data_IF_629136560156
#
_entry.id   IF_629136560156
#
_cell.length_a   1.000
_cell.length_b   1.000
_cell.length_c   1.000
_cell.angle_alpha   90.00
_cell.angle_beta   90.00
_cell.angle_gamma   90.00
#
_symmetry.space_group_name_H-M   'P 1'
#
loop_
_entity.id
_entity.type
_entity.pdbx_description
1 polymer ?
#
# COMPACT_ATOMS: atom_id res chain seq x y z
N UNK A 1 12.26 17.85 2.79
CA UNK A 1 12.39 16.91 2.95
C UNK A 1 11.61 15.89 1.08
N UNK A 2 12.22 15.27 0.87
CA UNK A 2 11.24 15.09 -0.49
C UNK A 2 10.20 13.89 -0.18
N UNK A 3 8.91 14.78 -0.46
CA UNK A 3 7.77 13.45 -0.16
C UNK A 3 7.62 12.27 -0.90
N UNK A 4 7.09 11.05 -0.18
CA UNK A 4 6.79 10.00 -0.83
C UNK A 4 5.89 9.38 -2.15
N UNK A 5 6.26 9.27 -3.19
CA UNK A 5 5.17 9.73 -4.03
C UNK A 5 4.62 7.87 -4.60
N UNK A 6 5.08 6.71 -4.45
CA UNK A 6 4.83 5.73 -4.16
C UNK A 6 5.29 4.87 -3.25
N UNK A 7 4.11 4.11 -2.59
CA UNK A 7 4.75 3.28 -1.34
C UNK A 7 3.91 1.83 -2.13
N UNK A 8 4.71 0.87 -1.27
CA UNK A 8 4.19 -0.51 -1.74
C UNK A 8 4.39 -1.56 -0.73
N UNK A 9 3.13 -2.05 -0.10
CA UNK A 9 3.22 -2.53 1.32
C UNK A 9 2.54 -3.95 0.73
N UNK A 10 3.24 -4.75 1.89
CA UNK A 10 2.82 -6.24 2.29
C UNK A 10 1.67 -6.41 3.48
N UNK A 11 0.48 -5.90 3.48
CA UNK A 11 0.00 -6.38 4.57
C UNK A 11 -0.96 -8.05 4.74
N UNK A 12 -0.93 -8.04 6.21
CA UNK A 12 -1.81 -8.85 6.40
C UNK A 12 -3.01 -8.54 7.19
N UNK A 13 -4.73 -8.64 6.32
CA UNK A 13 -5.38 -8.58 6.85
C UNK A 13 -6.67 -9.67 7.11
N UNK A 14 -7.36 -9.34 8.16
CA UNK A 14 -8.40 -10.05 8.61
C UNK A 14 -9.36 -9.72 7.24
N UNK A 15 -10.50 -10.93 7.17
CA UNK A 15 -11.72 -11.14 6.40
C UNK A 15 -12.53 -9.81 6.57
N UNK A 16 -12.33 -9.46 7.30
CA UNK A 16 -13.71 -8.19 7.41
C UNK A 16 -12.45 -6.65 7.81
N UNK A 17 -12.18 -5.52 7.54
CA UNK A 17 -13.83 -5.47 6.29
C UNK A 17 -13.29 -6.47 4.79
N UNK A 18 -13.93 -6.23 3.99
CA UNK A 18 -14.12 -6.77 2.52
C UNK A 18 -12.79 -5.78 2.20
N UNK A 19 -12.15 -6.46 1.38
CA UNK A 19 -11.33 -5.63 0.93
C UNK A 19 -11.12 -4.68 -0.50
N UNK A 20 -12.61 -4.47 -0.56
CA UNK A 20 -13.40 -3.24 -1.65
C UNK A 20 -13.34 -2.06 -0.45
N UNK A 21 -14.02 -2.48 0.65
CA UNK A 21 -14.11 -1.36 1.51
C UNK A 21 -12.44 -0.84 2.24
N UNK A 22 -11.80 -2.05 2.32
CA UNK A 22 -10.54 -1.52 3.09
C UNK A 22 -9.89 -0.73 1.96
N UNK A 23 -9.85 -0.88 0.66
CA UNK A 23 -9.18 -0.32 -0.53
C UNK A 23 -9.66 1.03 -0.10
N UNK A 24 -11.23 1.35 -0.25
CA UNK A 24 -11.90 2.52 -0.12
C UNK A 24 -11.44 3.54 0.61
N UNK A 25 -11.53 2.93 2.22
CA UNK A 25 -10.94 3.91 3.22
C UNK A 25 -9.62 4.57 2.85
N UNK A 26 -8.42 3.22 3.05
CA UNK A 26 -7.49 3.91 2.57
C UNK A 26 -7.11 4.90 0.93
N UNK A 27 -8.17 4.74 0.21
CA UNK A 27 -7.33 5.55 -0.95
C UNK A 27 -8.28 6.98 -0.47
N UNK A 28 -8.72 7.60 0.42
CA UNK A 28 -9.18 8.35 0.93
C UNK A 28 -8.41 9.02 1.85
N UNK A 29 -6.98 8.83 2.15
CA UNK A 29 -6.05 9.22 3.25
C UNK A 29 -5.34 10.47 2.30
N UNK A 30 -5.48 11.84 3.29
CA UNK A 30 -4.57 12.90 2.55
C UNK A 30 -3.06 12.64 2.19
N UNK A 31 -3.18 12.94 0.74
CA UNK A 31 -1.26 12.87 -0.19
C UNK A 31 -1.82 11.79 -1.10
N UNK A 32 -3.21 10.75 -0.95
CA UNK A 32 -2.99 9.79 -1.64
C UNK A 32 -3.54 10.09 -3.11
N UNK A 33 -3.37 9.68 -4.42
CA UNK A 33 -4.09 10.10 -5.47
C UNK A 33 -4.90 8.70 -5.81
N UNK A 34 -4.29 7.64 -5.14
CA UNK A 34 -4.66 6.30 -5.65
C UNK A 34 -4.44 4.94 -5.03
N UNK A 35 -5.08 4.04 -4.71
CA UNK A 35 -4.55 2.62 -4.05
C UNK A 35 -5.27 1.73 -5.17
N UNK A 36 -4.09 0.74 -5.29
CA UNK A 36 -4.24 -0.64 -5.78
C UNK A 36 -4.16 -1.51 -4.56
N UNK A 37 -5.00 -2.36 -4.35
CA UNK A 37 -4.95 -3.38 -3.57
C UNK A 37 -5.30 -4.68 -4.46
N UNK A 38 -4.18 -5.98 -4.09
CA UNK A 38 -3.84 -7.41 -5.05
C UNK A 38 -4.34 -8.09 -3.86
N UNK A 39 -4.79 -8.99 -3.82
CA UNK A 39 -5.17 -10.86 -3.22
C UNK A 39 -3.63 -11.32 -3.53
N UNK A 40 -2.71 -11.73 -2.51
CA UNK A 40 -1.72 -12.38 -3.09
C UNK A 40 -1.71 -13.56 -2.36
N UNK A 41 -2.53 -14.22 -0.91
CA UNK A 41 -2.65 -15.16 -0.91
C UNK A 41 -3.78 -14.85 0.39
N UNK A 42 -4.57 -16.21 0.32
CA UNK A 42 -5.83 -16.21 0.87
C UNK A 42 -6.14 -17.59 1.95
N UNK A 43 -5.72 -17.31 3.12
CA UNK A 43 -5.44 -18.16 4.41
C UNK A 43 -7.22 -18.10 5.16
N UNK A 44 -6.99 -18.95 5.65
CA UNK A 44 -8.35 -19.21 6.66
C UNK A 44 -8.66 -18.03 7.56
N UNK A 45 -7.77 -17.24 7.93
CA UNK A 45 -8.13 -16.25 8.65
C UNK A 45 -7.55 -14.86 8.35
N UNK A 46 -6.69 -14.90 7.64
CA UNK A 46 -5.89 -13.69 7.13
C UNK A 46 -5.73 -13.35 5.46
N UNK A 47 -5.48 -12.65 5.25
CA UNK A 47 -5.83 -12.33 3.35
C UNK A 47 -4.62 -11.25 3.59
N UNK A 48 -3.41 -12.00 2.80
CA UNK A 48 -1.62 -11.39 2.52
C UNK A 48 -2.56 -10.75 0.84
N UNK A 49 -2.30 -9.33 1.20
CA UNK A 49 -2.71 -8.18 0.45
C UNK A 49 -1.26 -7.10 0.28
N UNK A 50 -1.07 -7.34 -0.90
CA UNK A 50 0.00 -6.01 -1.52
C UNK A 50 -1.14 -4.69 -2.14
N UNK A 51 -0.99 -3.83 -1.31
CA UNK A 51 -0.71 -2.65 -1.78
C UNK A 51 -0.03 -1.63 -1.84
N UNK A 52 -0.56 -0.36 -3.13
CA UNK A 52 0.05 0.17 -3.57
C UNK A 52 -0.29 1.47 -3.99
N UNK A 53 0.33 2.41 -3.34
CA UNK A 53 -0.07 3.72 -3.00
C UNK A 53 0.36 4.78 -3.55
N UNK A 54 0.25 5.75 -4.42
CA UNK A 54 0.31 6.57 -5.20
C UNK A 54 -0.36 8.48 -5.14
N UNK A 55 0.81 9.16 -4.93
CA UNK A 55 0.52 10.14 -4.26
C UNK A 55 1.35 11.51 -4.42
N UNK A 56 0.94 12.91 -4.28
CA UNK A 56 1.76 13.45 -4.25
C UNK A 56 2.86 13.56 -2.96
N UNK A 57 2.10 12.61 -1.77
CA UNK A 57 2.87 12.89 -0.25
C UNK A 57 2.08 12.17 0.51
N UNK A 58 2.36 10.63 0.21
CA UNK A 58 2.16 9.84 0.73
C UNK A 58 3.05 9.57 2.07
N UNK A 59 2.01 9.68 3.59
CA UNK A 59 2.98 9.24 4.79
C UNK A 59 2.18 8.02 5.59
N UNK A 60 3.74 7.10 5.07
CA UNK A 60 3.37 5.76 5.81
C UNK A 60 2.78 5.84 7.26
N UNK A 61 3.43 6.83 8.02
CA UNK A 61 3.15 6.49 9.12
C UNK A 61 1.47 6.17 9.27
N UNK A 62 0.70 7.72 8.90
CA UNK A 62 -0.57 7.38 8.89
C UNK A 62 -1.42 6.09 7.75
N UNK A 63 -0.82 5.82 7.19
CA UNK A 63 -1.18 4.16 6.13
C UNK A 63 -1.07 3.39 7.02
N UNK A 64 0.09 3.08 7.84
CA UNK A 64 0.43 1.98 8.95
C UNK A 64 -1.00 2.21 10.07
N UNK A 65 -1.28 3.48 10.57
CA UNK A 65 -1.93 3.39 11.23
C UNK A 65 -3.58 3.42 10.77
N UNK A 66 -3.82 3.74 9.87
CA UNK A 66 -5.46 3.28 9.03
C UNK A 66 -5.26 1.44 8.69
N UNK A 67 -3.68 1.13 8.45
CA UNK A 67 -4.49 -0.52 8.03
C UNK A 67 -4.37 -0.76 9.31
N UNK A 68 -4.13 -0.35 10.49
CA UNK A 68 -4.09 -1.02 11.75
C UNK A 68 -5.56 -0.68 12.55
N UNK A 69 -5.96 0.40 12.62
CA UNK A 69 -7.80 0.82 12.58
C UNK A 69 -8.38 -0.11 12.20
N UNK A 70 -8.10 -0.69 10.64
CA UNK A 70 -9.11 -1.32 9.64
C UNK A 70 -8.29 -3.33 10.36
N UNK A 71 -7.90 -3.64 11.11
CA UNK A 71 -7.70 -4.82 12.00
C UNK A 71 -6.49 -5.32 11.01
N UNK A 72 -5.85 -4.68 10.22
CA UNK A 72 -4.82 -5.46 9.42
C UNK A 72 -3.53 -4.77 10.18
N UNK A 73 -2.48 -5.03 9.87
CA UNK A 73 -1.26 -5.26 10.02
C UNK A 73 0.08 -5.07 8.95
N UNK A 74 0.78 -4.29 8.57
CA UNK A 74 1.65 -3.78 8.02
C UNK A 74 2.86 -5.04 7.85
N UNK A 75 3.19 -5.79 6.91
CA UNK A 75 3.78 -6.77 7.21
C UNK A 75 5.42 -6.73 6.83
N UNK A 76 5.43 -5.75 5.43
CA UNK A 76 6.91 -5.43 5.04
C UNK A 76 6.74 -4.18 4.04
N UNK A 77 7.76 -3.44 4.10
CA UNK A 77 7.50 -2.39 3.12
C UNK A 77 8.23 -2.83 1.83
N UNK A 78 7.88 -2.47 0.90
CA UNK A 78 8.23 -3.71 -0.73
C UNK A 78 9.00 -2.65 -1.31
N UNK A 79 8.33 -1.72 -1.53
CA UNK A 79 8.94 -0.16 -2.47
C UNK A 79 8.29 1.16 -2.21
N UNK A 80 9.77 2.03 -1.85
CA UNK A 80 9.18 3.66 -1.59
C UNK A 80 10.18 4.14 -3.01
N UNK A 81 9.12 5.06 -3.15
CA UNK A 81 9.66 5.74 -4.20
C UNK A 81 9.75 7.69 -3.72
N UNK A 82 10.50 8.41 -3.48
CA UNK A 82 10.47 9.52 -3.16
C UNK A 82 10.89 10.75 -4.26
N UNK A 83 10.59 11.55 -4.16
CA UNK A 83 10.93 12.85 -5.08
C UNK A 83 10.05 13.41 -5.83
N UNK A 84 10.19 14.61 -6.91
CA UNK A 84 8.95 14.80 -7.71
C UNK A 84 8.60 14.19 -8.96
N UNK A 85 9.19 12.92 -9.24
CA UNK A 85 8.74 11.72 -10.21
C UNK A 85 9.20 10.52 -9.76
N UNK A 86 8.28 9.61 -9.61
CA UNK A 86 8.77 8.36 -9.71
C UNK A 86 9.75 7.62 -11.04
N UNK A 87 10.67 7.22 -10.23
CA UNK A 87 11.62 6.46 -11.47
C UNK A 87 11.34 5.15 -11.47
N UNK A 88 11.04 4.65 -12.28
CA UNK A 88 10.70 3.21 -12.69
C UNK A 88 11.78 2.25 -13.07
N UNK A 89 11.85 1.51 -12.35
CA UNK A 89 13.09 -0.06 -11.88
C UNK A 89 12.89 -0.66 -13.48
N UNK A 90 13.83 -0.90 -14.27
CA UNK A 90 13.50 -1.24 -15.57
C UNK A 90 14.53 -2.46 -15.63
N UNK A 91 14.00 -3.20 -16.23
CA UNK A 91 14.55 -4.29 -16.14
C UNK A 91 15.06 -4.80 -17.45
N UNK A 92 16.61 -5.35 -17.96
CA UNK A 92 16.97 -5.20 -19.10
C UNK A 92 16.39 -6.92 -19.65
N UNK A 93 16.09 -7.50 -21.13
CA UNK A 93 15.65 -8.43 -21.33
C UNK A 93 16.48 -9.81 -20.99
N UNK A 94 17.87 -9.01 -20.68
CA UNK A 94 18.57 -10.85 -20.23
C UNK A 94 18.38 -10.81 -18.70
N UNK A 95 17.81 -10.21 -17.92
CA UNK A 95 17.90 -9.94 -16.77
C UNK A 95 17.01 -11.06 -15.89
#
# INVERSE_FOLDING_TARGET
MAPVRRLVVDVLKPHEPPLVEFTEHLSELDGVEGVTSSLVELDKEVQNVKLTFEGEAVDFGVVEETVETLGGTVHSVDEVACGERVVEDRRTPQD
#
